data_IF_487491221888
#
_entry.id   IF_487491221888
#
_cell.length_a   1.000
_cell.length_b   1.000
_cell.length_c   1.000
_cell.angle_alpha   90.00
_cell.angle_beta   90.00
_cell.angle_gamma   90.00
#
_symmetry.space_group_name_H-M   'P 1'
#
loop_
_entity.id
_entity.type
_entity.pdbx_description
1 polymer ?
#
# COMPACT_ATOMS: atom_id res chain seq x y z
N UNK A 1 -17.89 -62.78 3.56
CA UNK A 1 -19.10 -61.48 3.70
C UNK A 1 -18.38 -59.85 3.45
N UNK A 2 -17.43 -59.73 4.90
CA UNK A 2 -16.53 -58.63 4.95
C UNK A 2 -15.74 -58.19 4.35
N UNK A 3 -15.09 -58.78 3.58
CA UNK A 3 -13.82 -58.85 2.56
C UNK A 3 -14.93 -57.90 1.18
N UNK A 4 -16.04 -58.35 0.64
CA UNK A 4 -16.60 -58.43 -0.25
C UNK A 4 -17.55 -56.77 -0.29
N UNK A 5 -18.08 -56.71 1.11
CA UNK A 5 -18.59 -55.75 2.00
C UNK A 5 -17.28 -54.04 1.62
N UNK A 6 -16.48 -54.76 2.45
CA UNK A 6 -15.16 -53.75 1.86
C UNK A 6 -14.35 -53.40 0.44
N UNK A 7 -14.58 -54.44 -0.38
CA UNK A 7 -14.35 -54.10 -1.80
C UNK A 7 -15.27 -53.43 -2.42
N UNK A 8 -16.62 -53.34 -1.67
CA UNK A 8 -17.71 -52.31 -2.72
C UNK A 8 -17.78 -51.22 -1.65
N UNK A 9 -17.07 -50.88 -0.77
CA UNK A 9 -17.00 -49.36 0.11
C UNK A 9 -16.16 -48.93 -0.74
N UNK A 10 -14.57 -49.22 -0.86
CA UNK A 10 -13.49 -49.07 -1.76
C UNK A 10 -13.91 -48.49 -3.50
N UNK A 11 -15.00 -49.04 -3.81
CA UNK A 11 -15.63 -49.03 -5.21
C UNK A 11 -16.39 -47.72 -5.24
N UNK A 12 -17.20 -47.86 -4.41
CA UNK A 12 -18.02 -46.49 -3.90
C UNK A 12 -17.54 -44.93 -3.68
N UNK A 13 -16.06 -45.22 -3.01
CA UNK A 13 -15.48 -43.82 -2.44
C UNK A 13 -14.94 -43.66 -3.34
N UNK A 14 -14.09 -44.43 -4.71
CA UNK A 14 -13.51 -43.99 -5.64
C UNK A 14 -14.45 -42.94 -6.81
N UNK A 15 -15.56 -44.05 -7.01
CA UNK A 15 -16.55 -43.33 -7.76
C UNK A 15 -16.98 -42.18 -7.40
N UNK A 16 -17.34 -41.86 -5.74
CA UNK A 16 -17.69 -40.67 -5.49
C UNK A 16 -16.51 -39.69 -5.17
N UNK A 17 -15.35 -39.85 -5.58
CA UNK A 17 -14.77 -39.01 -5.60
C UNK A 17 -14.40 -38.52 -7.22
N UNK A 18 -14.47 -39.59 -7.97
CA UNK A 18 -14.57 -38.77 -9.54
C UNK A 18 -15.98 -37.75 -9.32
N UNK A 19 -16.60 -38.15 -9.24
CA UNK A 19 -18.13 -37.04 -9.27
C UNK A 19 -17.93 -36.13 -8.47
N UNK A 20 -17.22 -35.60 -7.26
CA UNK A 20 -17.37 -34.81 -6.94
C UNK A 20 -16.24 -33.63 -7.47
N UNK A 21 -15.05 -34.42 -8.05
CA UNK A 21 -13.83 -33.38 -9.31
C UNK A 21 -15.08 -32.47 -10.24
N UNK A 22 -16.43 -33.10 -10.70
CA UNK A 22 -17.27 -32.63 -11.71
C UNK A 22 -18.10 -31.40 -11.34
N UNK A 23 -17.71 -31.20 -10.33
CA UNK A 23 -18.30 -30.05 -10.04
C UNK A 23 -17.49 -28.57 -9.88
N UNK A 24 -17.64 -27.71 -10.53
CA UNK A 24 -17.10 -26.37 -10.95
C UNK A 24 -16.89 -25.78 -9.76
N UNK A 25 -15.94 -25.87 -8.33
CA UNK A 25 -15.73 -25.35 -7.33
C UNK A 25 -15.87 -23.62 -7.22
N UNK A 26 -15.83 -23.26 -8.55
CA UNK A 26 -16.02 -22.01 -8.81
C UNK A 26 -17.15 -20.62 -8.61
N UNK A 27 -18.50 -21.19 -8.16
CA UNK A 27 -19.41 -20.31 -8.15
C UNK A 27 -20.32 -20.47 -6.46
N UNK A 28 -19.50 -20.57 -5.61
CA UNK A 28 -19.96 -19.88 -4.14
C UNK A 28 -19.28 -18.48 -3.75
N UNK A 29 -19.90 -17.62 -4.67
CA UNK A 29 -20.48 -16.19 -4.11
C UNK A 29 -22.15 -16.22 -5.01
N UNK A 30 -22.81 -16.74 -4.07
CA UNK A 30 -24.55 -16.55 -4.21
C UNK A 30 -25.02 -16.68 -2.92
N UNK A 31 -24.43 -15.83 -1.94
CA UNK A 31 -24.79 -14.79 -1.12
C UNK A 31 -23.69 -14.25 0.34
N UNK A 32 -22.77 -13.54 -0.58
CA UNK A 32 -22.19 -12.61 0.47
C UNK A 32 -22.42 -11.00 -0.35
N UNK A 33 -23.22 -10.38 0.53
CA UNK A 33 -23.82 -8.75 0.44
C UNK A 33 -24.75 -9.02 -0.52
N UNK A 34 -25.75 -8.05 -0.33
CA UNK A 34 -25.93 -7.20 -1.28
C UNK A 34 -24.91 -5.81 -0.96
N UNK A 35 -24.07 -6.08 -1.88
CA UNK A 35 -23.26 -4.83 -1.74
C UNK A 35 -24.10 -3.37 -2.12
N UNK A 36 -24.85 -2.79 -1.48
CA UNK A 36 -25.02 -1.16 -1.45
C UNK A 36 -23.76 -0.96 -2.16
N UNK A 37 -23.53 -0.23 -3.63
CA UNK A 37 -22.76 0.36 -4.25
C UNK A 37 -22.58 1.71 -3.24
N UNK A 38 -22.46 2.05 -2.26
CA UNK A 38 -21.45 2.55 -1.16
C UNK A 38 -20.58 3.52 -2.31
N UNK A 39 -20.26 4.56 -3.04
CA UNK A 39 -19.70 5.62 -3.61
C UNK A 39 -18.59 5.80 -2.65
N UNK A 40 -17.27 4.56 -3.32
CA UNK A 40 -16.49 4.39 -2.71
C UNK A 40 -15.52 5.53 -2.64
N UNK A 41 -15.73 6.49 -2.18
CA UNK A 41 -15.16 8.12 -2.76
C UNK A 41 -13.46 7.32 -2.33
N UNK A 42 -13.09 7.08 -3.30
CA UNK A 42 -11.46 6.37 -3.17
C UNK A 42 -11.18 7.93 -2.51
N UNK A 43 -10.58 7.97 -1.32
CA UNK A 43 -9.47 8.62 -1.03
C UNK A 43 -8.16 8.54 -1.00
N UNK A 44 -7.83 10.07 -1.65
CA UNK A 44 -6.08 9.99 -2.10
C UNK A 44 -5.57 10.11 -0.77
N UNK A 45 -4.60 8.76 -1.50
CA UNK A 45 -3.28 8.64 -0.23
C UNK A 45 -2.78 10.14 0.70
N UNK A 46 -2.67 10.21 2.11
CA UNK A 46 -2.26 10.97 2.82
C UNK A 46 -1.01 10.95 3.29
N UNK A 47 -0.03 11.79 3.45
CA UNK A 47 1.34 11.83 3.91
C UNK A 47 1.35 11.61 4.94
N UNK A 48 2.08 10.66 5.85
CA UNK A 48 2.33 10.12 7.25
C UNK A 48 3.74 11.34 7.26
N UNK A 49 3.94 12.38 8.08
CA UNK A 49 4.74 13.55 8.30
C UNK A 49 6.05 12.55 9.11
N UNK A 50 5.33 11.80 10.50
CA UNK A 50 5.89 11.61 11.72
C UNK A 50 6.70 9.96 10.78
N UNK A 51 6.37 9.73 9.94
CA UNK A 51 7.24 9.11 9.19
C UNK A 51 8.70 9.05 8.25
N UNK A 52 8.54 10.35 7.82
CA UNK A 52 9.65 10.86 6.60
C UNK A 52 10.69 10.22 7.49
N UNK A 53 11.74 10.27 6.56
CA UNK A 53 13.34 9.93 6.64
C UNK A 53 13.81 10.88 6.07
N UNK A 54 15.09 10.47 5.89
CA UNK A 54 16.41 11.83 4.93
C UNK A 54 15.65 11.44 3.27
N UNK A 55 15.41 10.42 3.33
CA UNK A 55 15.53 9.40 1.24
C UNK A 55 13.77 8.93 1.47
N UNK A 56 12.87 9.20 2.18
CA UNK A 56 11.40 8.56 2.16
C UNK A 56 10.24 9.23 2.70
N UNK A 57 9.44 9.27 1.98
CA UNK A 57 7.90 9.69 2.14
C UNK A 57 6.80 8.31 2.21
N UNK A 58 6.08 8.33 3.60
CA UNK A 58 5.27 7.09 3.85
C UNK A 58 3.51 7.59 3.50
N UNK A 59 3.08 7.05 2.80
CA UNK A 59 1.46 7.87 2.84
C UNK A 59 0.49 6.41 3.12
N UNK A 60 -0.74 6.84 4.09
CA UNK A 60 -1.57 6.35 4.33
C UNK A 60 -2.72 5.81 3.54
N UNK A 61 -2.89 4.51 2.64
CA UNK A 61 -3.79 4.49 1.87
C UNK A 61 -5.16 4.80 2.22
N UNK A 62 -5.86 4.20 3.43
CA UNK A 62 -7.13 4.26 3.83
C UNK A 62 -7.75 3.25 4.13
N UNK A 63 -6.50 2.08 3.66
CA UNK A 63 -6.97 0.50 3.39
C UNK A 63 -7.01 -0.65 4.13
N UNK A 64 -5.81 0.04 5.10
CA UNK A 64 -5.03 -0.58 6.05
C UNK A 64 -3.59 -1.13 5.70
N UNK A 65 -3.57 -0.53 4.43
CA UNK A 65 -2.10 -0.73 3.52
C UNK A 65 -1.35 0.84 3.72
N UNK A 66 0.10 1.10 3.46
CA UNK A 66 1.00 1.78 3.38
C UNK A 66 1.74 1.65 2.44
N UNK A 67 1.76 3.06 1.52
CA UNK A 67 2.88 3.18 0.86
C UNK A 67 4.03 4.27 0.96
N UNK A 68 5.71 3.59 0.41
CA UNK A 68 6.37 4.31 0.99
C UNK A 68 7.07 4.77 -0.91
N UNK A 69 7.35 6.09 -0.55
CA UNK A 69 8.03 6.17 -1.89
C UNK A 69 9.93 6.84 -1.22
N UNK A 70 10.60 6.16 -1.62
CA UNK A 70 12.03 6.41 -1.59
C UNK A 70 13.07 6.89 -2.58
N UNK A 71 13.60 7.86 -2.76
CA UNK A 71 14.51 8.30 -3.57
C UNK A 71 15.92 7.93 -3.19
N UNK A 72 16.95 7.95 -4.04
CA UNK A 72 18.45 7.49 -4.08
C UNK A 72 19.04 8.90 -3.15
N UNK A 73 18.79 10.14 -3.27
CA UNK A 73 19.30 11.10 -2.82
C UNK A 73 18.59 12.17 -1.18
N UNK A 74 18.76 12.45 -0.76
CA UNK A 74 18.26 13.30 0.75
C UNK A 74 17.26 13.92 -0.02
N UNK A 75 15.70 13.90 0.39
CA UNK A 75 14.97 14.90 -0.01
C UNK A 75 14.30 15.71 1.36
N UNK A 76 14.72 15.22 2.07
CA UNK A 76 14.30 15.90 3.56
C UNK A 76 15.56 16.31 4.45
N UNK A 77 15.80 17.52 5.31
CA UNK A 77 16.94 18.07 6.28
C UNK A 77 15.96 18.28 7.43
N UNK A 78 16.72 17.60 8.47
CA UNK A 78 16.39 18.00 9.75
C UNK A 78 16.22 19.49 10.24
N UNK A 79 15.35 20.31 10.68
CA UNK A 79 15.40 21.47 11.57
C UNK A 79 16.13 21.04 12.54
N UNK A 80 16.08 22.21 13.48
CA UNK A 80 16.87 23.06 14.66
C UNK A 80 16.15 21.85 15.77
N UNK A 81 14.25 22.11 15.48
CA UNK A 81 13.84 20.80 16.44
C UNK A 81 14.04 19.35 16.06
N UNK A 82 14.57 18.97 15.00
CA UNK A 82 14.73 17.80 15.01
C UNK A 82 13.76 17.26 13.73
N UNK A 83 13.17 18.13 13.22
CA UNK A 83 11.46 17.66 12.29
C UNK A 83 12.11 17.62 11.26
N UNK A 84 11.58 16.71 9.97
CA UNK A 84 11.73 16.42 8.80
C UNK A 84 11.03 17.50 7.83
N UNK A 85 11.92 18.47 7.08
CA UNK A 85 11.08 19.55 6.52
C UNK A 85 11.76 19.03 4.99
N UNK A 86 10.87 19.54 3.97
CA UNK A 86 11.20 18.96 2.76
C UNK A 86 12.64 20.33 1.72
N UNK A 87 13.83 19.60 1.57
CA UNK A 87 14.15 20.49 0.66
C UNK A 87 13.58 21.13 -0.77
N UNK A 88 13.40 22.31 -1.07
CA UNK A 88 12.70 23.17 -1.78
C UNK A 88 14.00 23.61 -2.70
N UNK A 89 14.41 23.15 -3.94
CA UNK A 89 15.02 23.31 -4.94
C UNK A 89 14.58 24.68 -6.14
N UNK A 90 13.80 25.02 -5.34
CA UNK A 90 13.26 26.42 -6.52
C UNK A 90 14.40 27.56 -5.97
N UNK A 91 15.00 28.15 -7.67
CA UNK A 91 15.43 29.18 -7.60
C UNK A 91 14.72 30.54 -7.61
N UNK A 92 15.48 31.61 -6.61
CA UNK A 92 15.03 32.55 -6.27
C UNK A 92 15.43 33.69 -7.30
N UNK A 93 15.45 34.69 -8.49
CA UNK A 93 15.74 35.54 -8.59
C UNK A 93 15.92 36.45 -7.71
N UNK A 94 17.02 37.11 -7.58
CA UNK A 94 17.72 38.24 -6.64
C UNK A 94 18.09 39.22 -7.54
N UNK A 95 16.92 40.45 -7.78
CA UNK A 95 17.15 41.62 -8.65
C UNK A 95 18.62 42.34 -7.63
N UNK A 96 19.55 41.67 -8.42
CA UNK A 96 21.33 42.38 -8.61
C UNK A 96 22.29 41.90 -8.59
N UNK A 97 22.82 41.37 -9.45
CA UNK A 97 23.95 40.46 -9.27
C UNK A 97 24.26 39.09 -8.63
N UNK A 98 23.62 38.31 -9.56
CA UNK A 98 24.52 36.91 -9.98
C UNK A 98 24.51 36.07 -8.42
N UNK A 99 23.50 35.88 -7.78
CA UNK A 99 23.59 34.90 -7.06
C UNK A 99 22.43 34.29 -6.89
N UNK A 100 22.31 33.05 -7.71
CA UNK A 100 21.20 31.69 -7.27
C UNK A 100 21.88 31.21 -6.20
N UNK A 101 20.80 31.54 -4.90
CA UNK A 101 21.25 30.71 -3.79
C UNK A 101 19.98 29.75 -4.13
N UNK A 102 19.90 28.95 -3.65
CA UNK A 102 18.85 27.70 -3.04
C UNK A 102 18.06 28.64 -2.24
N UNK A 103 16.70 27.96 -2.31
CA UNK A 103 16.33 28.27 -0.88
C UNK A 103 16.41 27.85 0.60
N UNK A 104 17.30 27.56 0.99
CA UNK A 104 17.56 26.96 2.18
C UNK A 104 17.12 28.23 3.01
N UNK A 105 16.12 27.94 3.87
CA UNK A 105 15.67 29.02 4.59
C UNK A 105 16.75 30.12 5.32
N UNK A 106 16.73 30.89 5.09
CA UNK A 106 17.36 31.96 5.58
C UNK A 106 16.59 32.30 7.31
N UNK A 107 16.57 30.98 8.21
CA UNK A 107 15.94 31.42 9.25
C UNK A 107 16.46 30.99 10.49
N UNK A 108 17.68 30.78 10.59
CA UNK A 108 18.55 30.51 11.61
C UNK A 108 19.75 31.67 12.04
N UNK A 109 19.81 32.83 11.60
CA UNK A 109 20.83 34.02 11.82
C UNK A 109 20.18 35.30 12.32
N UNK A 110 19.33 34.90 14.09
CA UNK A 110 19.41 36.07 14.84
C UNK A 110 20.70 35.64 16.04
#
# INVERSE_FOLDING_TARGET
MVREFIKNILVYVIILTLVLSLIPFGNFVASAEKINERNIVKKEPIEVIKKRTATSKTFDNFDNTYSTEISQQPIHFKDDNGEWKEIDNKLIEKKNNKIIKYKILQMNLR
#
